data_IF_886367317166
#
_entry.id   IF_886367317166
#
_cell.length_a   1.000
_cell.length_b   1.000
_cell.length_c   1.000
_cell.angle_alpha   90.00
_cell.angle_beta   90.00
_cell.angle_gamma   90.00
#
_symmetry.space_group_name_H-M   'P 1'
#
loop_
_entity.id
_entity.type
_entity.pdbx_description
1 polymer ?
#
# COMPACT_ATOMS: atom_id res chain seq x y z
N UNK A 1 17.31 13.92 23.20
CA UNK A 1 17.19 15.35 22.94
C UNK A 1 16.49 15.90 22.00
N UNK A 2 15.47 16.92 22.41
CA UNK A 2 14.44 16.73 21.72
C UNK A 2 14.39 17.91 20.82
N UNK A 3 14.43 17.65 19.43
CA UNK A 3 14.75 18.33 18.18
C UNK A 3 13.72 18.93 17.97
N UNK A 4 13.11 19.94 18.13
CA UNK A 4 11.95 20.82 18.20
C UNK A 4 12.06 21.21 17.16
N UNK A 5 12.48 21.45 16.20
CA UNK A 5 12.83 21.99 14.76
C UNK A 5 12.52 21.09 13.55
N UNK A 6 11.77 19.97 13.74
CA UNK A 6 11.32 19.16 12.70
C UNK A 6 9.83 18.36 12.89
N UNK A 7 8.98 19.38 13.62
CA UNK A 7 7.84 18.99 13.41
C UNK A 7 6.79 19.13 12.58
N UNK A 8 6.99 18.17 11.38
CA UNK A 8 5.62 18.60 9.83
C UNK A 8 4.48 18.24 10.28
N UNK A 9 4.08 19.43 11.33
CA UNK A 9 2.63 19.23 11.80
C UNK A 9 1.77 19.57 10.89
N UNK A 10 0.40 18.91 10.17
CA UNK A 10 -0.44 19.21 9.11
C UNK A 10 -1.89 18.80 10.07
N UNK A 11 -2.96 19.90 9.85
CA UNK A 11 -4.19 19.98 10.00
C UNK A 11 -4.88 19.29 9.62
N UNK A 12 -5.91 18.34 9.27
CA UNK A 12 -6.91 17.50 7.91
C UNK A 12 -7.62 18.32 8.24
N UNK A 13 -7.73 19.00 8.98
CA UNK A 13 -9.53 19.26 8.95
C UNK A 13 -9.00 20.91 9.79
N UNK A 14 -8.36 22.36 9.05
CA UNK A 14 -8.12 23.33 9.49
C UNK A 14 -9.47 24.29 10.12
N UNK A 15 -10.42 24.26 8.72
CA UNK A 15 -11.71 24.53 9.17
C UNK A 15 -13.04 24.80 10.50
N UNK A 16 -12.05 23.95 11.44
CA UNK A 16 -12.68 23.61 12.58
C UNK A 16 -12.29 24.55 13.78
N UNK A 17 -10.88 25.52 13.38
CA UNK A 17 -10.70 26.62 13.95
C UNK A 17 -11.84 27.97 13.51
N UNK A 18 -12.78 27.76 12.75
CA UNK A 18 -13.54 29.04 12.97
C UNK A 18 -15.10 28.67 13.30
N UNK A 19 -15.23 27.17 14.80
CA UNK A 19 -15.76 27.06 15.50
C UNK A 19 -15.34 27.58 16.58
N UNK A 20 -14.18 28.40 16.70
CA UNK A 20 -12.93 29.04 17.91
C UNK A 20 -14.33 30.15 18.52
N UNK A 21 -14.61 30.90 18.03
CA UNK A 21 -15.43 32.41 18.49
C UNK A 21 -16.57 31.86 18.85
N UNK A 22 -17.06 30.20 18.61
CA UNK A 22 -18.93 30.45 18.66
C UNK A 22 -19.15 30.54 20.48
N UNK A 23 -18.22 29.99 21.29
CA UNK A 23 -18.66 30.36 22.32
C UNK A 23 -18.89 31.95 23.00
N UNK A 24 -18.07 32.86 22.69
CA UNK A 24 -18.14 34.77 22.53
C UNK A 24 -19.54 34.70 21.87
N UNK A 25 -20.00 34.10 20.96
CA UNK A 25 -21.28 34.38 20.17
C UNK A 25 -22.43 34.21 20.79
N UNK A 26 -22.17 32.53 21.46
CA UNK A 26 -23.14 32.50 22.76
C UNK A 26 -23.37 33.48 23.86
N UNK A 27 -22.13 33.75 24.52
CA UNK A 27 -22.45 34.58 25.69
C UNK A 27 -23.23 36.06 25.10
N UNK A 28 -22.55 36.72 24.42
CA UNK A 28 -23.13 37.66 23.84
C UNK A 28 -24.62 38.00 23.56
N UNK A 29 -25.23 36.89 22.97
CA UNK A 29 -26.87 36.65 22.35
C UNK A 29 -27.43 36.40 23.07
N UNK A 30 -26.90 35.49 23.91
CA UNK A 30 -27.72 34.15 24.66
C UNK A 30 -28.23 35.06 25.98
N UNK A 31 -29.30 35.11 26.63
CA UNK A 31 -29.96 35.86 28.31
C UNK A 31 -29.29 34.59 28.79
N UNK A 32 -28.86 35.03 30.24
CA UNK A 32 -28.38 34.45 31.01
C UNK A 32 -29.12 33.22 31.61
N UNK A 33 -28.86 32.10 31.91
CA UNK A 33 -29.88 31.09 32.33
C UNK A 33 -30.24 31.85 33.87
N UNK A 34 -31.63 31.92 33.93
CA UNK A 34 -32.39 32.25 34.77
C UNK A 34 -32.95 30.77 35.75
N UNK A 35 -32.46 30.65 37.17
CA UNK A 35 -32.83 29.06 37.25
C UNK A 35 -34.12 29.77 38.06
N UNK A 36 -35.55 28.70 37.87
CA UNK A 36 -36.77 29.23 38.84
C UNK A 36 -36.76 28.62 39.86
N UNK A 37 -36.06 29.49 40.87
CA UNK A 37 -36.88 28.88 42.00
C UNK A 37 -38.02 28.63 42.16
N UNK A 38 -38.98 27.90 42.69
CA UNK A 38 -39.90 27.41 43.57
C UNK A 38 -40.23 28.21 44.65
N UNK A 39 -40.97 29.44 44.33
CA UNK A 39 -41.28 30.44 44.94
C UNK A 39 -42.88 30.29 45.22
N UNK A 40 -42.93 29.93 46.59
CA UNK A 40 -44.71 30.30 47.09
C UNK A 40 -45.09 31.56 47.20
N UNK A 41 -45.76 31.38 45.93
CA UNK A 41 -46.61 32.98 45.54
C UNK A 41 -47.67 33.02 46.92
N UNK A 42 -47.15 34.03 48.35
CA UNK A 42 -47.65 34.10 49.41
C UNK A 42 -48.51 36.14 49.44
N UNK A 43 -49.90 35.97 49.35
CA UNK A 43 -50.61 37.13 49.33
C UNK A 43 -49.53 37.99 49.84
N UNK A 44 -49.58 38.20 51.13
CA UNK A 44 -48.88 39.27 52.15
C UNK A 44 -47.49 39.30 52.17
N UNK A 45 -46.73 38.79 50.80
CA UNK A 45 -44.98 38.77 50.87
C UNK A 45 -44.60 39.80 51.60
N UNK A 46 -44.81 41.16 51.22
CA UNK A 46 -44.74 42.44 51.34
C UNK A 46 -44.29 42.96 52.83
N UNK A 47 -45.18 42.27 53.66
CA UNK A 47 -45.81 42.26 55.06
C UNK A 47 -44.40 41.64 55.51
N UNK A 48 -44.59 40.30 55.08
CA UNK A 48 -43.83 39.19 55.74
C UNK A 48 -42.45 39.84 56.08
N UNK A 49 -41.79 40.47 54.60
CA UNK A 49 -40.59 40.67 54.44
C UNK A 49 -39.84 42.08 55.20
N UNK A 50 -41.25 43.00 55.62
CA UNK A 50 -41.58 44.51 56.30
C UNK A 50 -40.77 43.81 57.95
N UNK A 51 -42.39 42.87 58.63
CA UNK A 51 -41.55 42.46 59.41
C UNK A 51 -40.88 41.69 59.97
N UNK A 52 -39.71 41.04 58.95
CA UNK A 52 -38.26 39.89 59.36
C UNK A 52 -37.46 41.07 59.35
N UNK A 53 -37.72 42.27 58.93
CA UNK A 53 -36.53 43.36 58.82
C UNK A 53 -35.57 42.35 57.07
N UNK A 54 -35.81 41.84 56.68
CA UNK A 54 -35.13 41.29 55.39
C UNK A 54 -35.10 42.16 54.20
N UNK A 55 -34.02 42.17 53.55
CA UNK A 55 -34.17 43.01 52.08
C UNK A 55 -34.81 41.39 50.74
N UNK A 56 -35.83 42.11 50.17
CA UNK A 56 -36.02 41.26 49.08
C UNK A 56 -34.75 40.78 48.28
N UNK A 57 -33.93 39.02 48.61
CA UNK A 57 -33.19 38.65 47.78
C UNK A 57 -33.90 38.02 46.62
N UNK A 58 -33.50 38.80 45.42
CA UNK A 58 -34.18 37.79 44.21
C UNK A 58 -33.43 37.04 44.30
N UNK A 59 -34.55 35.69 44.46
CA UNK A 59 -34.22 34.18 44.51
C UNK A 59 -33.46 33.79 42.77
N UNK A 60 -32.07 33.70 42.99
CA UNK A 60 -31.34 33.25 41.94
C UNK A 60 -30.32 33.23 42.65
N UNK A 61 -29.56 32.48 43.40
CA UNK A 61 -28.39 32.04 43.44
C UNK A 61 -27.71 31.91 42.28
N UNK A 62 -27.25 32.85 41.66
CA UNK A 62 -26.47 32.94 40.18
C UNK A 62 -25.61 32.39 41.17
N UNK A 63 -24.85 30.98 40.97
CA UNK A 63 -23.90 29.97 40.99
C UNK A 63 -22.87 30.55 39.78
N UNK A 64 -22.00 31.87 40.17
CA UNK A 64 -21.41 32.96 39.46
C UNK A 64 -20.42 31.63 39.46
N UNK A 65 -19.78 31.01 38.46
CA UNK A 65 -18.58 29.91 37.95
C UNK A 65 -17.35 30.74 38.20
N UNK A 66 -16.53 30.18 39.03
CA UNK A 66 -15.32 30.02 39.86
C UNK A 66 -14.67 30.28 38.65
N UNK A 67 -13.85 31.20 38.53
CA UNK A 67 -12.86 31.45 37.33
C UNK A 67 -12.23 30.31 37.59
N UNK A 68 -11.45 29.30 38.22
CA UNK A 68 -10.88 28.08 37.25
C UNK A 68 -11.99 27.40 36.68
N UNK A 69 -13.03 27.34 36.78
CA UNK A 69 -14.61 26.52 36.57
C UNK A 69 -14.64 27.52 34.55
N UNK A 70 -14.08 28.61 35.03
CA UNK A 70 -14.24 29.76 33.41
C UNK A 70 -13.08 29.23 32.50
N UNK A 71 -12.05 29.36 33.09
CA UNK A 71 -10.97 28.43 32.71
C UNK A 71 -10.09 26.68 31.87
N UNK A 72 -11.06 26.53 32.93
CA UNK A 72 -11.19 24.78 32.55
C UNK A 72 -12.07 24.57 31.03
N UNK A 73 -13.37 25.36 31.15
CA UNK A 73 -14.10 25.23 30.12
C UNK A 73 -13.76 25.83 28.86
N UNK A 74 -12.96 27.06 28.72
CA UNK A 74 -12.06 28.13 28.04
C UNK A 74 -11.14 26.69 27.46
N UNK A 75 -10.08 26.25 28.21
CA UNK A 75 -8.97 25.72 27.53
C UNK A 75 -9.23 24.14 27.49
N UNK A 76 -11.00 23.60 27.49
CA UNK A 76 -10.97 22.15 27.18
C UNK A 76 -11.77 22.63 25.74
N UNK A 77 -12.51 23.62 25.09
CA UNK A 77 -12.92 24.08 24.07
C UNK A 77 -12.01 24.35 23.34
N UNK A 78 -11.37 24.86 23.36
CA UNK A 78 -10.08 24.85 22.66
C UNK A 78 -9.02 23.83 22.29
N UNK A 79 -8.96 22.61 23.31
CA UNK A 79 -8.40 21.58 23.22
C UNK A 79 -9.36 20.78 22.38
N UNK A 80 -10.78 20.88 22.61
CA UNK A 80 -11.60 20.02 21.63
C UNK A 80 -11.55 20.47 20.11
N UNK A 81 -11.83 21.54 20.09
CA UNK A 81 -11.54 22.11 18.42
C UNK A 81 -10.25 21.80 17.62
N UNK A 82 -9.22 21.85 19.03
CA UNK A 82 -7.86 21.27 17.90
C UNK A 82 -7.61 19.61 17.81
N UNK A 83 -8.06 19.27 18.63
CA UNK A 83 -8.34 17.96 18.66
C UNK A 83 -9.51 17.60 17.55
N UNK A 84 -10.42 18.20 16.63
CA UNK A 84 -11.37 17.92 15.52
C UNK A 84 -10.27 18.87 14.63
N UNK A 85 -9.75 19.63 14.37
CA UNK A 85 -9.09 19.58 13.30
C UNK A 85 -7.86 18.89 12.88
N UNK A 86 -7.81 17.53 13.88
CA UNK A 86 -7.24 16.36 13.14
C UNK A 86 -5.39 16.71 13.21
N UNK A 87 -4.77 17.02 14.25
CA UNK A 87 -3.33 17.31 14.26
C UNK A 87 -3.11 15.92 14.19
N UNK A 88 -1.78 15.90 12.53
CA UNK A 88 -1.22 14.97 12.40
C UNK A 88 0.13 14.90 12.29
N UNK A 89 1.59 13.57 12.53
CA UNK A 89 2.81 14.36 12.59
C UNK A 89 2.72 13.31 11.26
N UNK A 90 3.68 14.40 10.43
CA UNK A 90 3.83 13.82 8.96
C UNK A 90 5.04 13.13 9.34
N UNK A 91 5.63 11.57 9.35
CA UNK A 91 6.39 10.42 9.14
C UNK A 91 7.71 11.01 8.02
N UNK A 92 8.97 10.42 7.96
CA UNK A 92 9.91 10.72 7.49
C UNK A 92 9.31 10.35 5.70
N UNK A 93 9.46 10.90 4.76
CA UNK A 93 9.15 10.20 3.52
C UNK A 93 9.51 8.61 2.71
N UNK A 94 8.69 8.39 2.81
CA UNK A 94 9.15 6.78 2.07
C UNK A 94 9.08 6.77 0.71
N UNK A 95 10.13 6.45 0.32
CA UNK A 95 10.05 6.22 -1.12
C UNK A 95 9.80 4.78 -1.63
N UNK A 96 8.46 5.09 -1.90
CA UNK A 96 7.44 3.73 -2.33
C UNK A 96 7.69 3.32 -4.24
N UNK A 97 9.06 2.38 -4.53
CA UNK A 97 9.01 2.48 -5.93
C UNK A 97 7.92 1.30 -6.22
N UNK A 98 6.99 2.02 -7.34
CA UNK A 98 5.98 1.27 -7.87
C UNK A 98 6.58 -0.03 -8.99
N UNK A 99 6.56 -0.87 -8.67
CA UNK A 99 7.03 -1.99 -9.85
C UNK A 99 6.21 -2.07 -11.32
N UNK A 100 6.85 -1.24 -12.58
CA UNK A 100 5.93 -0.74 -13.32
C UNK A 100 5.83 -1.33 -14.18
N UNK A 101 6.16 -2.93 -14.48
CA UNK A 101 6.32 -4.15 -15.46
C UNK A 101 6.05 -5.64 -14.74
N UNK A 102 5.50 -6.11 -15.38
CA UNK A 102 5.30 -7.43 -15.21
C UNK A 102 6.00 -8.19 -16.05
N UNK A 103 7.03 -9.07 -16.03
CA UNK A 103 7.73 -9.75 -17.27
C UNK A 103 7.41 -11.25 -16.91
N UNK A 104 7.12 -12.38 -18.13
CA UNK A 104 6.98 -13.42 -17.93
C UNK A 104 8.26 -14.03 -18.77
N UNK A 105 9.10 -15.07 -18.32
CA UNK A 105 9.73 -15.69 -18.79
C UNK A 105 9.15 -17.15 -19.26
N UNK A 106 9.20 -17.48 -20.23
CA UNK A 106 9.15 -18.95 -20.41
C UNK A 106 10.11 -19.60 -21.16
N UNK A 107 10.04 -20.69 -20.15
CA UNK A 107 11.43 -21.22 -20.13
C UNK A 107 11.36 -22.74 -21.15
N UNK A 108 11.83 -23.51 -22.40
CA UNK A 108 11.39 -24.51 -22.98
C UNK A 108 12.42 -25.09 -22.36
N UNK A 109 12.07 -26.92 -21.75
CA UNK A 109 12.32 -27.83 -21.14
C UNK A 109 12.63 -29.43 -22.25
N UNK A 110 12.54 -28.61 -23.55
CA UNK A 110 11.89 -30.38 -24.22
C UNK A 110 13.94 -30.83 -24.55
N UNK A 111 13.53 -32.00 -25.19
CA UNK A 111 14.87 -32.67 -25.24
C UNK A 111 16.11 -32.34 -25.24
N UNK A 112 16.16 -31.32 -26.61
CA UNK A 112 16.76 -30.83 -26.94
C UNK A 112 17.95 -29.54 -26.33
N UNK A 113 16.99 -29.26 -25.09
CA UNK A 113 17.60 -28.27 -23.82
C UNK A 113 18.60 -29.07 -23.10
N UNK A 114 19.20 -29.97 -23.09
CA UNK A 114 20.09 -31.03 -22.55
C UNK A 114 21.68 -30.84 -23.67
N UNK A 115 21.57 -30.30 -24.65
CA UNK A 115 22.42 -30.48 -25.75
C UNK A 115 23.83 -29.66 -25.14
N UNK A 116 24.69 -30.12 -24.74
CA UNK A 116 25.82 -29.61 -24.29
C UNK A 116 26.99 -28.26 -25.15
N UNK A 117 25.97 -27.69 -25.97
CA UNK A 117 27.14 -26.95 -27.11
C UNK A 117 27.00 -25.50 -27.26
N UNK A 118 26.80 -25.02 -25.41
CA UNK A 118 27.00 -23.87 -25.33
C UNK A 118 27.89 -23.57 -24.19
N UNK A 119 28.77 -22.32 -24.54
CA UNK A 119 29.97 -22.10 -23.56
C UNK A 119 29.66 -21.30 -22.62
N UNK A 120 29.96 -21.74 -21.76
CA UNK A 120 30.08 -21.13 -20.77
C UNK A 120 31.06 -19.91 -20.32
N UNK A 121 31.31 -18.69 -19.13
CA UNK A 121 32.13 -17.76 -19.14
C UNK A 121 33.65 -18.00 -18.64
N UNK A 122 33.56 -19.20 -18.51
CA UNK A 122 34.92 -20.27 -17.88
C UNK A 122 35.10 -21.19 -19.24
N UNK A 123 34.92 -20.97 -20.69
CA UNK A 123 35.01 -21.59 -21.71
C UNK A 123 34.96 -23.09 -21.83
N UNK A 124 34.18 -23.57 -20.92
CA UNK A 124 33.48 -24.88 -20.58
C UNK A 124 31.97 -25.18 -21.29
N UNK A 125 31.68 -26.57 -22.02
CA UNK A 125 30.85 -26.67 -22.68
C UNK A 125 29.63 -26.71 -21.72
N UNK A 126 28.60 -26.02 -21.52
CA UNK A 126 27.75 -26.53 -20.59
C UNK A 126 26.06 -26.93 -21.33
N UNK A 127 25.20 -27.02 -20.88
CA UNK A 127 23.81 -27.25 -21.79
C UNK A 127 23.02 -26.28 -21.95
N UNK A 128 22.21 -25.86 -23.15
CA UNK A 128 21.33 -24.41 -23.23
C UNK A 128 21.29 -24.72 -21.82
N UNK A 129 20.26 -25.45 -21.15
CA UNK A 129 19.15 -24.82 -19.89
C UNK A 129 20.02 -24.32 -18.92
N UNK A 130 21.53 -24.82 -18.94
CA UNK A 130 22.42 -24.16 -17.65
C UNK A 130 22.74 -23.00 -18.20
N UNK A 131 23.06 -22.69 -19.49
CA UNK A 131 23.35 -21.44 -20.02
C UNK A 131 22.32 -20.35 -19.67
N UNK A 132 20.89 -20.84 -19.64
CA UNK A 132 20.15 -19.67 -19.59
C UNK A 132 19.82 -19.75 -17.96
N UNK A 133 20.13 -20.74 -17.06
CA UNK A 133 19.90 -20.39 -15.79
C UNK A 133 20.79 -19.41 -15.13
N UNK A 134 22.21 -19.59 -16.48
CA UNK A 134 23.31 -18.49 -15.93
C UNK A 134 22.86 -17.18 -16.24
N UNK A 135 22.59 -16.93 -17.02
CA UNK A 135 22.35 -15.92 -17.77
C UNK A 135 20.90 -14.93 -17.15
N UNK A 136 20.14 -15.85 -16.91
CA UNK A 136 19.02 -15.26 -16.22
C UNK A 136 19.12 -14.96 -15.01
N UNK A 137 20.08 -15.59 -14.32
CA UNK A 137 20.70 -14.83 -12.65
C UNK A 137 21.55 -13.89 -12.81
N UNK A 138 22.13 -13.36 -13.88
CA UNK A 138 23.12 -12.06 -14.36
C UNK A 138 21.53 -11.14 -14.58
N UNK A 139 20.80 -11.21 -15.23
CA UNK A 139 19.38 -10.46 -15.69
C UNK A 139 18.67 -9.68 -14.81
N UNK A 140 18.01 -11.06 -14.18
CA UNK A 140 17.23 -10.72 -12.99
C UNK A 140 18.33 -9.74 -11.61
N UNK A 141 19.67 -9.91 -11.21
CA UNK A 141 20.09 -8.42 -10.91
C UNK A 141 20.10 -7.47 -10.91
N UNK A 142 19.74 -6.99 -12.37
CA UNK A 142 19.95 -5.66 -12.91
C UNK A 142 18.68 -5.01 -12.98
N UNK A 143 17.18 -5.94 -12.90
CA UNK A 143 15.72 -5.91 -12.79
C UNK A 143 15.62 -5.46 -11.72
N UNK A 144 16.06 -4.41 -10.50
CA UNK A 144 15.54 -4.09 -9.25
C UNK A 144 14.40 -3.16 -9.39
N UNK A 145 12.95 -3.75 -9.53
CA UNK A 145 11.85 -2.71 -9.94
C UNK A 145 10.61 -3.41 -10.84
N UNK A 146 11.13 -4.77 -11.38
CA UNK A 146 9.96 -5.80 -12.20
C UNK A 146 9.63 -6.71 -11.11
N UNK A 147 8.46 -7.01 -11.75
CA UNK A 147 7.71 -8.65 -11.37
C UNK A 147 7.87 -9.39 -12.18
N UNK A 148 8.54 -10.63 -11.89
CA UNK A 148 9.21 -11.70 -12.82
C UNK A 148 8.50 -12.89 -12.40
N UNK A 149 7.42 -13.36 -13.93
CA UNK A 149 6.67 -14.77 -13.71
C UNK A 149 7.83 -15.74 -14.18
N UNK A 150 7.83 -17.11 -13.79
CA UNK A 150 8.51 -18.65 -14.92
C UNK A 150 7.33 -19.59 -15.49
N UNK A 151 7.51 -19.67 -16.57
CA UNK A 151 6.64 -20.18 -17.05
C UNK A 151 7.71 -21.70 -17.85
N UNK A 152 7.51 -22.43 -17.61
CA UNK A 152 8.12 -23.78 -17.98
C UNK A 152 7.39 -25.10 -18.91
N UNK A 153 7.72 -25.38 -20.29
CA UNK A 153 6.97 -25.93 -21.15
C UNK A 153 8.33 -27.40 -21.57
N UNK A 154 7.29 -27.61 -22.26
CA UNK A 154 7.59 -29.05 -22.84
C UNK A 154 6.22 -29.54 -23.62
N UNK A 155 5.81 -30.65 -23.50
CA UNK A 155 4.79 -31.27 -23.69
C UNK A 155 3.34 -30.72 -23.02
N UNK A 156 3.58 -29.69 -22.22
CA UNK A 156 3.05 -29.10 -21.09
C UNK A 156 3.49 -27.74 -21.17
N UNK A 157 2.98 -26.87 -20.71
CA UNK A 157 3.11 -25.69 -20.04
C UNK A 157 2.47 -25.56 -18.59
N UNK A 158 3.53 -24.88 -17.71
CA UNK A 158 2.81 -25.12 -16.45
C UNK A 158 4.13 -24.13 -15.89
N UNK A 159 2.74 -23.11 -15.28
CA UNK A 159 3.08 -21.93 -14.23
C UNK A 159 4.21 -21.83 -12.62
N UNK A 160 5.15 -21.98 -13.18
CA UNK A 160 6.66 -22.61 -11.16
C UNK A 160 6.32 -21.57 -10.89
N UNK A 161 6.41 -20.31 -11.41
CA UNK A 161 6.65 -18.93 -9.98
C UNK A 161 5.04 -18.14 -11.15
N UNK A 162 3.84 -17.57 -10.04
CA UNK A 162 3.33 -16.37 -10.26
C UNK A 162 4.36 -15.06 -10.03
N UNK A 163 3.45 -14.01 -10.81
CA UNK A 163 4.43 -13.08 -10.43
C UNK A 163 4.93 -12.57 -9.39
N UNK A 164 6.20 -12.24 -9.04
CA UNK A 164 6.68 -12.06 -7.90
C UNK A 164 7.68 -10.71 -8.19
N UNK A 165 7.86 -9.99 -6.87
CA UNK A 165 9.12 -9.29 -6.41
C UNK A 165 10.34 -9.86 -5.98
N UNK A 166 9.80 -10.96 -5.60
CA UNK A 166 10.86 -11.72 -4.60
C UNK A 166 12.36 -12.59 -5.61
N UNK A 167 13.18 -11.93 -6.41
CA UNK A 167 13.73 -12.34 -7.45
C UNK A 167 14.46 -13.66 -6.97
N UNK A 168 14.79 -13.95 -4.86
CA UNK A 168 15.45 -15.03 -4.83
C UNK A 168 14.77 -16.09 -5.00
N UNK A 169 13.68 -15.99 -4.50
CA UNK A 169 12.82 -17.45 -4.72
C UNK A 169 12.38 -17.22 -6.22
N UNK A 170 12.23 -16.38 -6.95
CA UNK A 170 12.37 -16.73 -8.90
C UNK A 170 13.27 -17.66 -8.68
N UNK A 171 14.45 -17.11 -8.57
CA UNK A 171 15.87 -17.99 -8.95
C UNK A 171 16.20 -18.76 -8.73
N UNK A 172 15.32 -19.79 -7.30
CA UNK A 172 15.56 -20.86 -6.40
C UNK A 172 14.73 -21.19 -7.30
N UNK A 173 13.25 -20.97 -7.65
CA UNK A 173 12.89 -21.99 -8.14
C UNK A 173 13.14 -22.19 -10.12
N UNK A 174 13.65 -21.27 -10.76
CA UNK A 174 14.38 -21.81 -11.99
C UNK A 174 15.59 -22.44 -11.63
N UNK A 175 16.39 -22.37 -10.76
CA UNK A 175 17.45 -23.63 -10.75
C UNK A 175 17.05 -25.01 -10.51
N UNK A 176 16.01 -25.29 -9.39
CA UNK A 176 15.13 -26.40 -9.48
C UNK A 176 14.76 -27.40 -10.54
N UNK A 177 14.80 -26.44 -11.92
CA UNK A 177 14.36 -26.75 -13.06
C UNK A 177 15.31 -28.07 -13.42
N UNK A 178 14.96 -29.38 -14.58
CA UNK A 178 15.34 -29.73 -15.29
C UNK A 178 14.89 -30.40 -16.33
N UNK A 179 15.73 -30.74 -17.78
CA UNK A 179 15.35 -30.89 -18.97
C UNK A 179 14.50 -32.51 -18.62
N UNK A 180 13.34 -32.50 -19.63
CA UNK A 180 12.25 -33.20 -19.48
C UNK A 180 11.35 -33.35 -18.74
N UNK A 181 11.45 -32.57 -17.50
CA UNK A 181 10.31 -32.37 -16.31
C UNK A 181 8.79 -32.20 -17.03
N UNK A 182 9.40 -31.31 -18.18
CA UNK A 182 7.64 -30.54 -18.82
C UNK A 182 7.46 -31.56 -20.03
N UNK A 183 8.26 -32.73 -20.25
CA UNK A 183 8.35 -33.01 -21.12
C UNK A 183 9.33 -33.26 -22.47
N UNK A 184 9.08 -33.92 -23.68
CA UNK A 184 10.27 -34.28 -24.58
C UNK A 184 10.11 -33.01 -26.00
N UNK A 185 8.73 -32.71 -26.09
CA UNK A 185 8.99 -32.20 -27.00
C UNK A 185 8.25 -30.38 -26.82
N UNK A 186 8.11 -29.52 -28.07
CA UNK A 186 7.91 -28.38 -27.33
C UNK A 186 6.68 -27.79 -27.58
N UNK A 187 5.76 -27.22 -26.78
CA UNK A 187 4.46 -26.80 -27.05
C UNK A 187 4.40 -25.50 -26.74
N UNK A 188 5.14 -24.70 -27.81
CA UNK A 188 5.09 -22.84 -27.49
C UNK A 188 3.91 -22.28 -27.79
N UNK A 189 3.23 -22.37 -28.56
CA UNK A 189 2.01 -21.84 -28.62
C UNK A 189 0.85 -21.63 -27.01
N UNK A 190 0.65 -22.71 -26.52
CA UNK A 190 -0.13 -23.40 -25.41
C UNK A 190 0.85 -22.52 -24.04
N UNK A 191 2.03 -22.51 -24.37
CA UNK A 191 2.70 -21.90 -23.08
C UNK A 191 2.57 -20.18 -23.61
N UNK A 192 2.78 -19.96 -24.57
CA UNK A 192 2.18 -18.63 -25.27
C UNK A 192 0.85 -17.78 -24.44
N UNK A 193 -0.51 -19.13 -24.73
CA UNK A 193 -1.46 -19.21 -24.26
C UNK A 193 -1.76 -19.15 -22.67
N UNK A 194 -0.89 -19.61 -21.71
CA UNK A 194 -0.65 -19.91 -20.51
C UNK A 194 -0.25 -18.30 -19.90
N UNK A 195 0.80 -17.83 -20.40
CA UNK A 195 1.33 -16.84 -20.22
C UNK A 195 0.32 -15.55 -20.20
N UNK A 196 -0.24 -15.41 -21.45
CA UNK A 196 -1.43 -14.53 -21.66
C UNK A 196 -2.88 -14.27 -20.66
N UNK A 197 -2.78 -15.69 -19.99
CA UNK A 197 -3.69 -16.06 -19.09
C UNK A 197 -3.56 -15.37 -17.85
N UNK A 198 -2.49 -15.57 -17.57
CA UNK A 198 -1.64 -15.32 -16.29
C UNK A 198 -1.69 -13.84 -16.49
N UNK A 199 -1.44 -13.37 -17.17
CA UNK A 199 -1.39 -11.76 -17.55
C UNK A 199 -2.34 -10.80 -17.10
N UNK A 200 -3.55 -11.83 -17.49
CA UNK A 200 -5.04 -10.99 -17.23
C UNK A 200 -5.97 -11.49 -15.76
N UNK A 201 -4.96 -12.63 -15.29
CA UNK A 201 -5.23 -12.77 -14.06
C UNK A 201 -4.80 -11.38 -13.05
N UNK A 202 -3.13 -11.61 -12.76
CA UNK A 202 -2.66 -10.71 -12.53
C UNK A 202 -3.16 -8.89 -12.61
N UNK A 203 -3.52 -8.78 -13.48
CA UNK A 203 -4.48 -7.20 -13.59
C UNK A 203 -5.85 -7.12 -12.86
N UNK A 204 -6.49 -8.89 -13.25
CA UNK A 204 -7.95 -7.86 -12.74
C UNK A 204 -8.14 -8.23 -11.52
N UNK A 205 -7.21 -8.94 -10.39
CA UNK A 205 -7.46 -8.94 -8.90
C UNK A 205 -7.03 -7.40 -8.20
N UNK A 206 -6.77 -6.39 -8.93
CA UNK A 206 -6.33 -4.82 -8.27
C UNK A 206 -6.23 -4.17 -9.13
N UNK A 207 -7.45 -3.01 -8.79
CA UNK A 207 -7.42 -2.46 -10.02
C UNK A 207 -5.88 -0.93 -9.85
N UNK A 208 -5.47 -1.62 -10.21
CA UNK A 208 -3.65 -1.06 -10.35
C UNK A 208 -3.64 -0.84 -11.78
N UNK A 209 -2.54 0.25 -11.75
CA UNK A 209 -2.06 1.47 -13.01
C UNK A 209 -1.54 0.02 -13.78
N UNK A 210 -2.11 0.28 -15.49
CA UNK A 210 -1.99 -0.45 -16.36
C UNK A 210 -0.45 -0.18 -16.55
N UNK A 211 -0.10 -1.58 -16.19
CA UNK A 211 1.30 -2.17 -16.54
C UNK A 211 1.72 -2.24 -17.67
N UNK A 212 2.82 -2.56 -18.22
CA UNK A 212 3.47 -3.29 -19.31
C UNK A 212 3.50 -4.19 -19.21
N UNK A 213 3.28 -5.40 -19.86
CA UNK A 213 2.94 -6.83 -19.83
C UNK A 213 4.23 -7.87 -21.31
N UNK A 214 5.35 -7.98 -20.57
CA UNK A 214 6.11 -8.24 -21.34
C UNK A 214 6.52 -10.11 -21.40
N UNK A 215 6.45 -10.76 -22.52
CA UNK A 215 6.75 -11.93 -22.25
C UNK A 215 8.45 -12.02 -22.55
N UNK A 216 9.51 -13.12 -22.40
CA UNK A 216 10.21 -13.52 -23.30
C UNK A 216 10.34 -15.10 -23.10
N UNK A 217 10.32 -15.08 -24.44
CA UNK A 217 10.03 -16.73 -24.31
C UNK A 217 11.92 -17.34 -25.31
N UNK A 218 12.27 -18.41 -24.61
CA UNK A 218 13.51 -19.00 -24.85
C UNK A 218 12.92 -20.20 -25.58
N UNK A 219 13.58 -20.71 -26.86
CA UNK A 219 12.77 -22.14 -27.18
C UNK A 219 14.35 -22.21 -28.17
N UNK A 220 14.64 -23.60 -28.39
CA UNK A 220 15.62 -23.88 -28.99
C UNK A 220 14.83 -24.95 -30.29
N UNK A 221 13.89 -25.03 -30.29
CA UNK A 221 12.90 -26.28 -31.31
C UNK A 221 11.73 -25.25 -31.87
N UNK A 222 11.03 -25.98 -33.02
CA UNK A 222 10.09 -26.19 -33.46
C UNK A 222 8.87 -26.41 -32.44
N UNK A 223 7.75 -25.69 -33.02
CA UNK A 223 6.37 -25.79 -32.36
C UNK A 223 5.95 -27.58 -32.79
N UNK A 224 6.14 -28.61 -31.54
CA UNK A 224 6.24 -30.06 -31.90
C UNK A 224 4.71 -30.22 -32.47
N UNK A 225 3.59 -29.97 -31.47
CA UNK A 225 2.40 -30.37 -31.30
C UNK A 225 1.43 -29.51 -30.11
N UNK A 226 1.77 -28.40 -30.23
CA UNK A 226 0.81 -27.27 -29.62
C UNK A 226 -1.15 -27.45 -30.22
N UNK A 227 -1.67 -27.40 -29.18
CA UNK A 227 -3.15 -27.30 -29.17
C UNK A 227 -3.65 -26.03 -30.04
N UNK A 228 -2.77 -24.93 -29.58
CA UNK A 228 -2.72 -23.58 -30.19
C UNK A 228 -1.75 -23.42 -31.19
N UNK A 229 -1.96 -22.83 -32.09
CA UNK A 229 -0.97 -22.41 -33.06
C UNK A 229 0.01 -21.10 -32.44
N UNK A 230 1.18 -21.25 -32.95
CA UNK A 230 2.29 -20.14 -32.38
C UNK A 230 1.83 -18.94 -32.85
N UNK A 231 1.23 -18.75 -33.90
CA UNK A 231 1.16 -17.37 -34.82
C UNK A 231 -0.26 -16.73 -34.14
N UNK A 232 -1.30 -17.83 -33.55
CA UNK A 232 -2.49 -17.69 -33.68
C UNK A 232 -2.70 -16.75 -32.13
N UNK A 233 -1.54 -17.40 -31.35
CA UNK A 233 -1.21 -16.92 -29.87
C UNK A 233 -0.66 -15.70 -29.94
N UNK A 234 0.05 -15.70 -30.54
CA UNK A 234 0.90 -14.28 -31.04
C UNK A 234 -0.11 -13.11 -30.83
N UNK A 235 -1.53 -13.46 -32.37
CA UNK A 235 -2.35 -12.24 -32.18
C UNK A 235 -2.57 -12.08 -31.04
N UNK A 236 -3.58 -13.09 -30.13
CA UNK A 236 -4.33 -12.66 -29.07
C UNK A 236 -3.15 -12.11 -28.12
N UNK A 237 -1.88 -12.29 -27.90
CA UNK A 237 -1.12 -11.49 -27.06
C UNK A 237 -1.00 -9.87 -27.74
N UNK A 238 -1.02 -9.61 -28.89
CA UNK A 238 -0.71 -8.10 -29.35
C UNK A 238 -2.51 -7.93 -28.91
N UNK A 239 -3.51 -8.55 -28.71
CA UNK A 239 -4.91 -7.67 -28.54
C UNK A 239 -5.18 -7.34 -27.63
N UNK A 240 -4.15 -8.55 -26.11
CA UNK A 240 -4.35 -8.44 -24.88
C UNK A 240 -3.09 -7.28 -24.41
N UNK A 241 -2.51 -7.04 -24.92
CA UNK A 241 -1.22 -5.85 -25.18
C UNK A 241 0.02 -6.43 -24.29
N UNK A 242 -0.13 -7.97 -24.49
CA UNK A 242 1.35 -8.33 -23.99
C UNK A 242 2.08 -8.86 -25.12
N UNK A 243 3.41 -8.09 -25.21
CA UNK A 243 4.35 -8.04 -26.15
C UNK A 243 5.60 -9.09 -25.82
N UNK A 244 5.77 -9.82 -26.80
CA UNK A 244 6.12 -10.95 -26.82
C UNK A 244 7.61 -11.42 -27.22
N UNK A 245 8.80 -11.31 -26.71
CA UNK A 245 10.10 -11.29 -27.41
C UNK A 245 10.68 -12.58 -27.26
N UNK A 246 11.09 -13.07 -28.66
CA UNK A 246 11.51 -14.47 -28.86
C UNK A 246 13.11 -15.10 -28.54
N UNK A 247 13.64 -15.81 -27.86
CA UNK A 247 15.30 -15.57 -28.33
C UNK A 247 15.06 -17.51 -28.65
N UNK A 248 15.44 -17.46 -29.86
CA UNK A 248 15.91 -19.01 -30.39
C UNK A 248 17.30 -19.09 -29.73
N UNK A 249 17.84 -20.84 -29.46
CA UNK A 249 18.89 -20.86 -28.98
C UNK A 249 19.10 -21.81 -29.84
N UNK A 250 20.56 -22.06 -30.57
CA UNK A 250 20.91 -22.53 -31.53
C UNK A 250 21.45 -22.37 -32.77
N UNK A 251 22.32 -22.86 -33.95
CA UNK A 251 22.48 -22.47 -34.92
C UNK A 251 21.43 -22.03 -35.85
N UNK A 252 20.88 -21.07 -36.64
CA UNK A 252 20.06 -21.15 -37.57
C UNK A 252 20.55 -21.39 -39.09
N UNK A 253 21.62 -21.88 -39.18
CA UNK A 253 22.30 -22.10 -39.83
C UNK A 253 22.39 -24.40 -40.34
N UNK A 254 21.91 -24.68 -39.07
CA UNK A 254 22.11 -26.18 -38.86
C UNK A 254 20.74 -26.56 -39.80
N UNK A 255 21.20 -27.55 -40.85
CA UNK A 255 20.03 -28.53 -41.69
C UNK A 255 19.72 -29.52 -41.08
N UNK A 256 18.23 -29.73 -41.57
CA UNK A 256 18.25 -30.78 -40.72
C UNK A 256 16.55 -30.78 -39.92
N UNK A 257 16.35 -32.26 -39.02
CA UNK A 257 15.21 -32.34 -38.44
C UNK A 257 14.87 -30.75 -37.01
N UNK A 258 16.38 -30.81 -37.06
CA UNK A 258 16.49 -30.11 -35.90
C UNK A 258 17.14 -28.19 -36.27
N UNK A 259 16.55 -27.76 -37.61
CA UNK A 259 16.63 -26.51 -37.45
C UNK A 259 15.50 -25.47 -37.23
N UNK A 260 16.11 -24.74 -36.63
CA UNK A 260 15.18 -23.41 -36.41
C UNK A 260 14.27 -23.21 -36.93
N UNK A 261 12.93 -22.59 -37.12
CA UNK A 261 11.89 -22.22 -37.81
C UNK A 261 11.92 -20.87 -37.65
N UNK A 262 12.92 -19.83 -37.76
CA UNK A 262 13.04 -18.92 -37.72
C UNK A 262 12.07 -18.03 -38.53
N UNK A 263 11.52 -18.88 -39.49
CA UNK A 263 10.02 -18.01 -39.93
C UNK A 263 9.23 -17.88 -39.19
N UNK A 264 8.89 -18.40 -38.12
CA UNK A 264 8.01 -18.97 -37.37
C UNK A 264 7.85 -18.05 -36.34
N UNK A 265 9.24 -18.31 -34.93
CA UNK A 265 9.82 -17.37 -34.58
C UNK A 265 9.67 -15.71 -35.01
N UNK A 266 10.30 -15.07 -35.64
CA UNK A 266 10.34 -14.25 -36.32
C UNK A 266 9.13 -13.15 -36.33
N UNK A 267 8.21 -14.16 -37.22
CA UNK A 267 6.44 -13.68 -37.07
C UNK A 267 5.56 -13.60 -35.79
N UNK A 268 5.77 -14.59 -34.80
CA UNK A 268 5.60 -14.62 -33.75
C UNK A 268 5.28 -13.12 -33.10
N UNK A 269 7.01 -12.92 -33.03
CA UNK A 269 7.51 -11.91 -32.53
C UNK A 269 7.01 -10.55 -32.84
N UNK A 270 6.98 -10.74 -34.36
CA UNK A 270 6.48 -9.12 -35.16
C UNK A 270 5.11 -9.00 -34.99
N UNK A 271 4.13 -10.11 -34.82
CA UNK A 271 2.51 -10.68 -34.84
C UNK A 271 2.37 -9.86 -33.00
N UNK A 272 2.85 -10.11 -32.58
CA UNK A 272 2.59 -9.86 -30.93
C UNK A 272 3.35 -8.30 -30.56
N UNK A 273 4.08 -7.69 -31.29
CA UNK A 273 4.78 -6.54 -31.06
C UNK A 273 6.25 -6.56 -30.42
N UNK A 274 6.96 -7.39 -30.25
CA UNK A 274 8.53 -7.63 -29.74
C UNK A 274 9.48 -8.30 -30.85
N UNK A 275 10.52 -8.57 -30.51
CA UNK A 275 11.20 -8.59 -31.06
C UNK A 275 11.75 -10.29 -31.31
N UNK A 276 12.97 -11.28 -32.18
CA UNK A 276 13.15 -12.15 -32.11
C UNK A 276 14.88 -11.85 -31.84
N UNK A 277 15.57 -12.52 -31.19
CA UNK A 277 16.82 -12.71 -31.47
C UNK A 277 17.43 -14.74 -31.36
N UNK A 278 19.15 -14.29 -31.69
CA UNK A 278 19.31 -15.66 -31.92
C UNK A 278 20.72 -15.84 -30.99
N UNK A 279 20.31 -17.15 -30.45
CA UNK A 279 21.69 -17.14 -29.18
C UNK A 279 22.10 -18.20 -29.58
N UNK A 280 23.53 -18.31 -30.03
CA UNK A 280 24.88 -19.04 -30.30
C UNK A 280 25.34 -19.85 -28.93
N UNK A 281 25.64 -18.54 -28.24
CA UNK A 281 26.29 -19.02 -27.10
C UNK A 281 25.95 -18.00 -25.99
N UNK A 282 26.37 -18.03 -24.69
CA UNK A 282 26.04 -17.49 -23.36
C UNK A 282 26.19 -15.47 -23.88
N UNK A 283 27.27 -15.54 -24.61
CA UNK A 283 27.48 -13.65 -24.69
C UNK A 283 25.83 -13.61 -25.50
N UNK A 284 25.92 -13.69 -26.81
CA UNK A 284 25.20 -13.77 -27.32
C UNK A 284 23.47 -13.59 -26.66
N UNK A 285 23.23 -14.82 -25.70
CA UNK A 285 22.31 -14.71 -25.19
C UNK A 285 22.29 -13.44 -24.14
N UNK A 286 23.26 -13.61 -23.33
CA UNK A 286 23.14 -11.72 -22.59
C UNK A 286 23.00 -10.79 -23.12
N UNK A 287 23.61 -10.59 -24.50
CA UNK A 287 23.70 -9.52 -25.66
C UNK A 287 21.24 -9.38 -25.72
N UNK A 288 21.62 -10.58 -26.20
CA UNK A 288 19.72 -10.45 -26.01
C UNK A 288 19.17 -10.01 -25.33
N UNK A 289 19.16 -10.58 -23.87
CA UNK A 289 18.78 -9.72 -22.68
C UNK A 289 18.77 -8.29 -22.16
N UNK A 290 20.13 -7.69 -23.08
CA UNK A 290 20.45 -6.47 -22.54
C UNK A 290 19.47 -5.48 -23.85
N UNK A 291 19.57 -6.08 -25.28
CA UNK A 291 18.23 -5.39 -25.93
C UNK A 291 17.42 -5.44 -25.51
N UNK A 292 16.76 -6.50 -25.20
CA UNK A 292 15.39 -6.76 -24.71
C UNK A 292 15.28 -5.45 -23.27
N UNK A 293 16.17 -5.28 -22.72
CA UNK A 293 16.31 -3.99 -21.41
C UNK A 293 16.25 -3.07 -22.06
N UNK A 294 17.44 -2.68 -23.30
CA UNK A 294 17.01 -1.35 -24.01
C UNK A 294 15.76 -1.13 -24.59
N UNK A 295 15.13 -1.90 -24.90
CA UNK A 295 13.55 -1.86 -25.89
C UNK A 295 12.90 -1.86 -24.71
N UNK A 296 12.55 -2.35 -23.78
CA UNK A 296 11.62 -2.10 -22.45
C UNK A 296 12.50 -1.53 -21.09
N UNK A 297 12.19 -0.25 -21.28
CA UNK A 297 13.36 0.25 -20.03
C UNK A 297 12.54 0.24 -18.60
N UNK A 298 13.19 -0.21 -17.82
CA UNK A 298 12.41 0.27 -16.38
C UNK A 298 11.26 1.47 -16.21
N UNK A 299 10.40 1.34 -16.25
CA UNK A 299 9.33 2.68 -15.28
C UNK A 299 8.89 2.78 -14.29
N UNK A 300 9.72 3.36 -13.27
CA UNK A 300 9.61 3.88 -11.93
C UNK A 300 8.94 5.02 -11.79
N UNK A 301 7.52 4.75 -11.69
CA UNK A 301 6.79 5.57 -10.55
C UNK A 301 7.18 5.79 -9.16
N UNK A 302 8.20 7.07 -8.67
CA UNK A 302 7.89 6.91 -7.32
C UNK A 302 6.90 7.52 -6.83
N UNK A 303 6.39 6.63 -6.04
CA UNK A 303 5.36 7.58 -5.21
C UNK A 303 5.74 7.93 -4.13
N UNK A 304 6.27 9.36 -3.35
CA UNK A 304 6.34 9.52 -2.11
C UNK A 304 5.26 9.26 -1.25
N UNK A 305 5.41 8.33 -0.29
CA UNK A 305 4.43 7.90 0.50
C UNK A 305 5.52 8.26 2.37
N UNK A 306 4.28 9.22 2.82
CA UNK A 306 4.45 9.96 4.05
C UNK A 306 3.66 9.39 5.00
N UNK A 307 4.00 8.15 5.74
CA UNK A 307 2.84 8.04 6.89
C UNK A 307 2.45 9.02 8.13
N UNK A 308 1.14 9.28 8.16
CA UNK A 308 0.33 10.07 9.07
C UNK A 308 0.41 9.70 10.17
N UNK A 309 0.83 10.21 10.96
CA UNK A 309 -0.09 9.74 12.72
C UNK A 309 -0.63 10.76 13.44
N UNK A 310 -2.31 10.45 13.71
CA UNK A 310 -2.62 11.38 14.31
C UNK A 310 -2.47 11.21 15.49
N UNK A 311 -2.40 12.85 16.45
CA UNK A 311 -2.02 13.10 17.83
C UNK A 311 -3.41 13.24 18.41
N UNK A 312 -4.46 13.31 18.09
CA UNK A 312 -5.70 13.97 18.33
C UNK A 312 -6.40 13.03 19.70
N UNK A 313 -6.19 11.98 19.58
CA UNK A 313 -6.41 10.74 20.86
C UNK A 313 -5.62 11.44 21.88
N UNK A 314 -4.77 11.96 22.08
CA UNK A 314 -4.08 12.86 23.20
C UNK A 314 -4.58 14.09 23.81
N UNK A 315 -4.92 14.82 22.54
CA UNK A 315 -5.93 15.81 23.34
C UNK A 315 -7.54 15.57 24.09
N UNK A 316 -7.98 14.57 23.55
CA UNK A 316 -9.36 14.27 23.93
C UNK A 316 -8.93 14.01 25.27
N UNK A 317 -7.91 12.66 25.88
CA UNK A 317 -7.17 12.34 26.79
C UNK A 317 -7.26 13.26 27.79
N UNK A 318 -6.40 14.47 27.47
CA UNK A 318 -6.05 15.51 28.50
C UNK A 318 -7.17 16.13 28.72
N UNK A 319 -8.44 16.30 28.09
CA UNK A 319 -9.81 17.19 28.34
C UNK A 319 -10.88 16.11 29.41
N UNK A 320 -10.01 14.71 29.05
CA UNK A 320 -11.19 13.41 29.79
C UNK A 320 -10.52 13.74 31.24
N UNK A 321 -9.10 13.63 31.49
CA UNK A 321 -8.50 13.60 32.81
C UNK A 321 -8.43 14.96 33.34
N UNK A 322 -9.03 15.92 32.72
CA UNK A 322 -9.27 17.51 33.45
C UNK A 322 -10.69 17.43 34.26
N UNK A 323 -11.19 17.00 32.92
CA UNK A 323 -12.63 16.97 33.86
C UNK A 323 -12.78 15.52 34.88
N UNK A 324 -12.16 14.42 35.12
CA UNK A 324 -12.06 13.48 35.95
C UNK A 324 -11.57 14.33 37.27
N UNK A 325 -10.20 14.89 37.33
CA UNK A 325 -9.87 15.68 38.47
C UNK A 325 -10.63 16.82 38.89
N UNK A 326 -10.77 17.56 37.97
CA UNK A 326 -12.18 18.80 38.03
C UNK A 326 -13.73 18.12 39.13
N UNK A 327 -14.20 16.80 38.76
CA UNK A 327 -15.09 16.34 39.21
C UNK A 327 -14.22 15.81 40.70
N UNK A 328 -13.39 14.71 40.64
CA UNK A 328 -12.83 14.64 42.00
C UNK A 328 -13.03 15.68 42.80
N UNK A 329 -11.93 16.98 42.80
CA UNK A 329 -12.08 17.88 43.41
C UNK A 329 -13.14 18.58 44.23
N UNK A 330 -14.08 18.90 42.91
CA UNK A 330 -15.22 19.09 43.72
C UNK A 330 -16.30 18.44 44.22
N UNK A 331 -16.47 17.06 44.35
CA UNK A 331 -16.79 16.04 45.28
C UNK A 331 -16.05 15.89 46.63
N UNK A 332 -14.74 16.10 46.49
CA UNK A 332 -14.17 16.14 47.89
C UNK A 332 -14.35 17.44 48.60
N UNK A 333 -14.81 18.98 47.67
CA UNK A 333 -15.04 19.81 48.39
C UNK A 333 -16.10 20.17 48.97
N UNK A 334 -17.24 19.21 48.27
CA UNK A 334 -18.62 19.11 48.34
C UNK A 334 -18.56 18.19 50.34
N UNK A 335 -17.96 17.24 49.99
CA UNK A 335 -17.84 16.49 51.20
C UNK A 335 -17.42 17.30 52.11
N UNK A 336 -16.46 17.63 52.20
CA UNK A 336 -15.76 18.73 53.52
C UNK A 336 -16.87 19.69 54.08
N UNK A 337 -17.49 20.18 52.86
CA UNK A 337 -18.40 21.56 53.46
C UNK A 337 -19.62 20.61 54.02
N UNK A 338 -20.19 19.24 53.99
CA UNK A 338 -21.19 18.67 54.60
C UNK A 338 -21.05 18.30 56.05
N UNK A 339 -19.69 17.65 56.40
CA UNK A 339 -18.53 17.26 57.32
C UNK A 339 -18.76 18.76 58.14
N UNK A 340 -18.68 19.77 58.18
CA UNK A 340 -18.16 20.62 58.42
C UNK A 340 -19.60 21.09 58.99
N UNK A 341 -20.20 20.97 58.07
CA UNK A 341 -21.99 21.85 58.60
C UNK A 341 -22.37 20.95 59.33
N UNK A 342 -22.54 19.72 59.45
CA UNK A 342 -22.68 18.70 60.69
C UNK A 342 -22.09 19.33 61.95
N UNK A 343 -21.21 19.06 62.15
CA UNK A 343 -20.05 19.60 63.74
C UNK A 343 -20.66 21.06 63.94
N UNK A 344 -20.74 22.01 62.97
CA UNK A 344 -21.63 23.02 63.89
C UNK A 344 -23.30 22.68 63.82
N UNK A 345 -23.78 21.98 63.90
CA UNK A 345 -25.08 21.58 63.99
C UNK A 345 -25.35 20.61 65.34
N UNK A 346 -24.39 19.85 65.71
CA UNK A 346 -23.81 19.52 67.06
C UNK A 346 -23.40 20.44 68.35
N UNK A 347 -22.84 21.20 67.56
CA UNK A 347 -22.64 22.40 68.54
C UNK A 347 -23.18 23.37 69.46
N UNK A 348 -24.33 23.85 68.30
CA UNK A 348 -25.22 24.48 68.78
C UNK A 348 -27.12 24.12 69.61
N UNK A 349 -26.69 23.14 69.91
CA UNK A 349 -27.54 21.47 70.44
C UNK A 349 -27.31 21.68 71.54
N UNK A 350 -26.83 22.01 72.07
CA UNK A 350 -25.81 22.24 73.61
C UNK A 350 -26.56 23.65 74.43
#
# INVERSE_FOLDING_TARGET
>A
MFNISMINLEFVHPWWFFALPFPLIVFYFVPAYRTKQSAIKVPFFSQLIEALGETPSTGANQLAPSWWQRMTLVISWVLIITALAKPTILGAPQVRENYGRDVMVLVDLSGSMAEQDFTSSAGQKVSRLEAVKSVLADFVTTRQGDRLGLILFGDAAFLQTPFTADQEVWLALLNQTDVGMAGQSTHLGDAMGLAIKVFEQSHQEKGEVDREKVAIVLTDGNDTDSFVEPIEAAKVAKAKGVRIHMIAMGDPQTVGETALDMTTINRVAKESGGQAFVALDREALSDAYEEIGNLEPQLYESSTYRPKQSIHHYLIAVVVVMYLVAFSLATLARRRQLSAGAEDLESNNV
#
